data_IF_213133330031
#
_entry.id   IF_213133330031
#
_cell.length_a   1.000
_cell.length_b   1.000
_cell.length_c   1.000
_cell.angle_alpha   90.00
_cell.angle_beta   90.00
_cell.angle_gamma   90.00
#
_symmetry.space_group_name_H-M   'P 1'
#
loop_
_entity.id
_entity.type
_entity.pdbx_description
1 polymer ?
#
# COMPACT_ATOMS: atom_id res chain seq x y z
N UNK A 1 -13.02 -9.86 13.98
CA UNK A 1 -12.17 -9.07 13.04
C UNK A 1 -11.10 -10.14 12.70
N UNK A 2 -10.81 -10.32 11.29
CA UNK A 2 -9.48 -10.78 11.07
C UNK A 2 -8.44 -10.15 10.75
N UNK A 3 -7.14 -10.37 11.21
CA UNK A 3 -5.93 -9.34 11.26
C UNK A 3 -5.37 -9.87 9.99
N UNK A 4 -5.15 -9.31 8.26
CA UNK A 4 -4.09 -9.86 7.46
C UNK A 4 -2.90 -9.40 8.31
N UNK A 5 -1.54 -10.22 8.11
CA UNK A 5 -0.89 -10.54 8.68
C UNK A 5 0.40 -9.23 8.75
N UNK A 6 1.40 -9.19 9.03
CA UNK A 6 2.22 -8.24 9.63
C UNK A 6 2.66 -8.12 7.73
N UNK A 7 2.72 -6.36 7.49
CA UNK A 7 2.74 -6.03 5.73
C UNK A 7 4.44 -5.26 6.28
N UNK A 8 5.69 -5.24 6.05
CA UNK A 8 6.38 -4.79 6.07
C UNK A 8 7.20 -3.74 4.93
N UNK A 9 6.82 -2.28 5.65
CA UNK A 9 7.71 -1.79 5.11
C UNK A 9 8.99 -1.02 5.20
N UNK A 10 9.55 -0.69 4.15
CA UNK A 10 10.80 0.58 4.25
C UNK A 10 10.34 1.33 4.06
N UNK A 11 10.94 2.48 5.07
CA UNK A 11 10.51 3.68 5.39
C UNK A 11 11.76 4.94 4.99
N UNK A 12 13.14 4.49 4.91
CA UNK A 12 14.04 5.03 4.54
C UNK A 12 13.96 5.81 3.34
N UNK A 13 13.97 7.29 2.77
CA UNK A 13 13.69 7.79 1.82
C UNK A 13 14.58 8.81 1.75
N UNK A 14 15.50 9.36 0.83
CA UNK A 14 16.11 10.07 0.60
C UNK A 14 17.67 10.27 0.32
N UNK A 15 18.04 8.95 0.48
CA UNK A 15 19.70 8.51 0.56
C UNK A 15 19.80 7.66 -0.91
N UNK A 16 21.04 8.18 -1.43
CA UNK A 16 21.31 7.91 -2.67
C UNK A 16 21.44 6.22 -2.64
N UNK A 17 21.67 5.52 -1.74
CA UNK A 17 22.18 4.13 -1.72
C UNK A 17 21.13 2.92 -1.69
N UNK A 18 19.31 3.72 -1.37
CA UNK A 18 18.28 2.85 -0.85
C UNK A 18 17.91 1.55 -2.46
N UNK A 19 17.74 0.36 -2.63
CA UNK A 19 16.91 -0.21 -4.00
C UNK A 19 15.49 0.52 -3.61
N UNK A 20 15.93 0.98 -4.96
CA UNK A 20 14.83 1.04 -6.20
C UNK A 20 13.49 -0.16 -5.82
N UNK A 21 13.51 -1.42 -4.91
CA UNK A 21 12.42 -2.52 -4.60
C UNK A 21 11.12 -1.66 -3.89
N UNK A 22 10.32 -1.56 -4.82
CA UNK A 22 8.85 -0.80 -3.95
C UNK A 22 8.34 -2.52 -3.18
N UNK A 23 8.58 -2.27 -2.09
CA UNK A 23 7.92 -3.56 -1.20
C UNK A 23 6.72 -4.35 -1.74
N UNK A 24 6.40 -5.22 -2.92
CA UNK A 24 5.13 -5.74 -2.87
C UNK A 24 4.30 -6.65 -2.13
N UNK A 25 3.60 -6.63 -1.39
CA UNK A 25 2.73 -7.04 -0.57
C UNK A 25 1.02 -7.61 -1.45
N UNK A 26 0.96 -8.54 -0.54
CA UNK A 26 -0.52 -9.25 -1.54
C UNK A 26 -1.33 -9.59 -0.18
N UNK A 27 -2.70 -9.58 -0.40
CA UNK A 27 -3.88 -10.26 0.11
C UNK A 27 -4.88 -11.52 -0.24
N UNK A 28 -4.67 -12.74 0.05
CA UNK A 28 -5.06 -13.87 -0.46
C UNK A 28 -7.13 -13.25 -0.81
N UNK A 29 -7.43 -13.26 -2.02
CA UNK A 29 -8.77 -13.37 -2.26
C UNK A 29 -8.79 -14.78 -2.38
N UNK A 30 -10.12 -15.08 -1.96
CA UNK A 30 -10.97 -16.47 -2.15
C UNK A 30 -12.48 -16.31 -2.67
N UNK A 31 -12.52 -17.21 -3.32
CA UNK A 31 -14.22 -17.34 -3.94
C UNK A 31 -14.76 -18.45 -2.78
N UNK A 32 -15.84 -18.29 -2.02
CA UNK A 32 -16.55 -18.86 -1.11
C UNK A 32 -17.58 -19.43 -1.76
N UNK A 33 -18.48 -19.20 -3.11
CA UNK A 33 -19.39 -19.59 -3.34
C UNK A 33 -19.16 -20.52 -4.36
N UNK A 34 -20.20 -21.53 -4.34
CA UNK A 34 -20.52 -22.74 -5.39
C UNK A 34 -20.38 -22.96 -6.78
N UNK A 35 -19.45 -21.55 -7.21
CA UNK A 35 -19.75 -21.87 -8.57
C UNK A 35 -18.89 -20.26 -9.02
N UNK A 36 -17.64 -20.55 -10.32
CA UNK A 36 -16.90 -19.52 -10.95
C UNK A 36 -17.49 -17.98 -10.57
N UNK A 37 -16.71 -17.44 -10.15
CA UNK A 37 -16.87 -15.62 -9.94
C UNK A 37 -15.88 -15.37 -11.51
N UNK A 38 -16.58 -14.84 -12.19
CA UNK A 38 -16.12 -14.12 -13.57
C UNK A 38 -16.25 -12.53 -14.06
N UNK A 39 -15.34 -12.15 -14.86
CA UNK A 39 -14.89 -10.76 -15.21
C UNK A 39 -15.36 -9.92 -13.57
N UNK A 40 -14.12 -10.28 -13.06
CA UNK A 40 -13.48 -9.77 -11.37
C UNK A 40 -12.81 -8.51 -11.97
N UNK A 41 -13.64 -7.13 -11.24
CA UNK A 41 -12.85 -6.25 -11.21
C UNK A 41 -12.19 -5.93 -9.94
N UNK A 42 -11.40 -5.13 -9.63
CA UNK A 42 -10.67 -5.21 -7.74
C UNK A 42 -10.36 -3.50 -8.69
N UNK A 43 -10.95 -2.88 -7.39
CA UNK A 43 -10.72 -1.42 -7.59
C UNK A 43 -10.19 -0.72 -6.08
N UNK A 44 -8.77 -0.52 -6.06
CA UNK A 44 -8.36 -0.09 -4.78
C UNK A 44 -8.67 1.57 -4.48
N UNK A 45 -9.02 2.01 -3.02
CA UNK A 45 -8.95 3.10 -2.86
C UNK A 45 -8.80 3.73 -1.74
N UNK A 46 -8.31 5.28 -1.65
CA UNK A 46 -7.56 5.82 -0.55
C UNK A 46 -7.34 7.24 -0.58
N UNK A 47 -7.25 7.71 0.37
CA UNK A 47 -7.24 9.72 0.51
C UNK A 47 -5.70 10.03 -0.41
N UNK A 48 -5.46 9.45 -0.78
CA UNK A 48 -4.22 9.89 -1.64
C UNK A 48 -3.40 11.03 -1.32
N UNK A 49 -4.70 11.87 -2.04
CA UNK A 49 -4.20 13.70 -1.59
C UNK A 49 -4.20 13.76 -0.39
N UNK A 50 -4.93 13.75 0.49
CA UNK A 50 -4.47 13.68 1.91
C UNK A 50 -3.45 13.69 2.62
N UNK A 51 -2.95 12.24 2.31
CA UNK A 51 -2.11 11.91 2.71
C UNK A 51 -0.73 12.30 1.85
N UNK A 52 -0.67 12.60 0.42
CA UNK A 52 0.41 13.72 0.14
C UNK A 52 0.80 15.24 0.41
N UNK A 53 -0.77 15.40 1.09
CA UNK A 53 -0.52 16.98 1.70
C UNK A 53 -0.63 17.03 3.17
N UNK A 54 -0.21 15.45 4.34
CA UNK A 54 0.13 15.78 5.38
C UNK A 54 1.42 15.43 5.28
N UNK A 55 1.72 14.65 4.35
CA UNK A 55 3.61 14.37 3.82
C UNK A 55 4.20 15.57 3.80
N UNK A 56 3.84 16.56 2.76
CA UNK A 56 4.74 18.04 2.38
C UNK A 56 4.44 18.96 3.56
N UNK A 57 3.22 18.65 4.81
CA UNK A 57 3.52 19.30 5.53
C UNK A 57 4.81 19.40 6.46
N UNK A 58 4.60 18.29 6.71
CA UNK A 58 5.98 17.34 7.49
C UNK A 58 7.18 17.60 6.89
N UNK A 59 7.38 17.34 5.53
CA UNK A 59 8.22 18.07 5.06
C UNK A 59 9.10 19.05 5.11
N UNK A 60 7.90 20.17 5.03
CA UNK A 60 8.17 21.70 5.54
C UNK A 60 8.64 21.58 6.65
N UNK A 61 7.59 21.07 8.25
CA UNK A 61 8.62 21.24 9.13
C UNK A 61 9.18 20.43 10.13
N UNK A 62 9.98 19.37 8.91
CA UNK A 62 11.10 18.82 9.42
C UNK A 62 12.16 19.56 8.24
N UNK A 63 12.22 20.58 7.42
CA UNK A 63 13.08 21.65 6.67
C UNK A 63 13.67 20.32 5.99
N UNK A 64 13.19 19.44 5.20
CA UNK A 64 13.50 19.08 4.34
C UNK A 64 13.53 19.70 2.67
N UNK A 65 14.34 19.53 1.99
CA UNK A 65 14.39 20.28 0.41
C UNK A 65 13.32 20.19 -0.41
N UNK A 66 13.38 18.96 -0.23
CA UNK A 66 12.21 17.84 -1.34
C UNK A 66 10.69 18.11 -0.71
N UNK A 67 9.88 18.41 -1.48
CA UNK A 67 8.37 17.97 -1.73
C UNK A 67 7.61 16.71 -2.92
N UNK A 68 6.79 16.55 -2.49
CA UNK A 68 6.08 14.91 -2.96
C UNK A 68 4.54 15.07 -3.61
N UNK A 69 5.23 15.35 -4.86
CA UNK A 69 4.32 15.02 -6.14
C UNK A 69 3.96 14.17 -6.57
N UNK A 70 2.02 14.08 -6.73
CA UNK A 70 1.97 12.62 -7.57
C UNK A 70 1.14 13.33 -9.23
N UNK A 71 1.44 12.79 -10.10
CA UNK A 71 1.06 12.86 -11.28
C UNK A 71 0.56 11.87 -12.48
N UNK A 72 -0.68 11.78 -12.54
CA UNK A 72 -1.69 10.50 -12.40
C UNK A 72 -1.37 9.17 -11.85
N UNK A 73 -0.45 8.78 -12.11
CA UNK A 73 0.29 7.04 -11.85
C UNK A 73 1.90 7.47 -11.40
N UNK A 74 2.53 8.48 -10.98
CA UNK A 74 3.81 8.90 -10.62
C UNK A 74 3.95 9.71 -9.48
N UNK A 75 4.30 8.82 -9.14
CA UNK A 75 4.98 9.50 -7.58
C UNK A 75 6.11 10.57 -7.65
N UNK A 76 6.57 11.35 -7.49
CA UNK A 76 7.80 12.58 -7.74
C UNK A 76 8.03 13.14 -6.54
N UNK A 77 9.42 12.80 -5.96
CA UNK A 77 10.28 13.77 -4.89
C UNK A 77 10.93 14.76 -5.60
N UNK A 78 10.53 15.80 -5.33
CA UNK A 78 11.59 16.77 -6.26
C UNK A 78 11.60 17.93 -5.63
N UNK A 79 13.29 18.47 -5.54
CA UNK A 79 13.82 19.73 -5.07
C UNK A 79 14.44 20.25 -5.77
N UNK A 80 14.37 21.79 -5.61
CA UNK A 80 15.07 22.41 -6.20
C UNK A 80 14.40 22.84 -8.14
N UNK A 81 13.65 22.25 -8.15
CA UNK A 81 12.91 21.66 -9.86
C UNK A 81 13.39 21.02 -10.52
N UNK A 82 14.36 20.08 -9.87
CA UNK A 82 14.75 18.67 -9.63
C UNK A 82 14.09 17.44 -9.55
N UNK A 83 13.67 16.35 -10.19
CA UNK A 83 13.35 15.32 -9.74
C UNK A 83 13.97 14.80 -9.12
N UNK A 84 14.50 14.10 -8.01
CA UNK A 84 15.38 13.49 -7.01
C UNK A 84 15.42 12.11 -7.39
N UNK A 85 13.23 11.37 -7.06
CA UNK A 85 13.10 10.49 -7.37
C UNK A 85 11.49 10.30 -8.38
N UNK A 86 11.57 9.32 -9.22
CA UNK A 86 10.75 8.93 -9.82
C UNK A 86 9.99 7.78 -9.86
N UNK A 87 8.81 7.12 -9.09
CA UNK A 87 8.45 6.18 -9.22
C UNK A 87 6.57 5.72 -9.91
N UNK A 88 6.51 5.39 -10.49
CA UNK A 88 5.57 4.58 -11.22
C UNK A 88 4.65 3.65 -10.49
N UNK A 89 3.57 4.26 -10.00
CA UNK A 89 2.62 3.75 -8.97
C UNK A 89 1.55 3.45 -9.76
N UNK A 90 1.66 2.28 -10.05
CA UNK A 90 0.38 1.64 -10.99
C UNK A 90 -0.45 1.02 -10.05
N UNK A 91 -1.49 0.35 -10.44
CA UNK A 91 -2.37 -0.43 -10.00
C UNK A 91 -3.44 -0.12 -9.35
N UNK A 92 -3.88 1.02 -9.30
CA UNK A 92 -5.34 1.29 -8.30
C UNK A 92 -6.44 0.09 -9.23
N UNK A 93 -6.49 -0.24 -11.05
CA UNK A 93 -7.81 -1.60 -11.38
C UNK A 93 -6.93 -2.57 -11.89
N UNK A 94 -7.58 -3.53 -11.12
CA UNK A 94 -7.12 -5.15 -11.59
C UNK A 94 -8.45 -6.00 -12.36
N UNK A 95 -7.80 -6.32 -13.12
CA UNK A 95 -9.07 -7.36 -14.07
C UNK A 95 -8.54 -8.88 -13.91
N UNK A 96 -9.26 -9.70 -13.39
CA UNK A 96 -9.43 -11.06 -13.19
C UNK A 96 -10.27 -11.93 -14.13
N UNK A 97 -9.93 -12.84 -15.54
CA UNK A 97 -11.29 -13.21 -15.96
C UNK A 97 -12.06 -14.13 -15.01
N UNK A 98 -11.63 -14.98 -14.27
CA UNK A 98 -12.29 -16.01 -13.46
C UNK A 98 -11.61 -16.59 -11.94
N UNK A 99 -12.31 -16.66 -10.76
CA UNK A 99 -11.63 -16.92 -9.77
C UNK A 99 -12.40 -18.58 -9.45
N UNK A 100 -11.52 -19.90 -9.61
CA UNK A 100 -12.45 -20.69 -9.34
C UNK A 100 -12.91 -20.81 -7.30
N UNK A 101 -14.10 -21.87 -6.66
CA UNK A 101 -14.06 -21.82 -5.30
C UNK A 101 -13.06 -22.50 -5.36
N UNK A 102 -13.14 -22.48 -3.82
CA UNK A 102 -11.56 -22.87 -2.82
C UNK A 102 -12.22 -23.72 -1.99
N UNK A 103 -11.70 -24.98 -3.15
CA UNK A 103 -11.91 -26.95 -2.72
C UNK A 103 -10.82 -27.09 -2.37
N UNK A 104 -9.82 -27.07 -2.80
CA UNK A 104 -8.68 -27.48 -2.39
C UNK A 104 -7.25 -26.50 -2.17
N UNK A 105 -7.31 -25.19 -1.67
CA UNK A 105 -6.39 -24.47 -1.30
C UNK A 105 -5.45 -24.07 -3.06
N UNK A 106 -6.21 -24.60 -4.61
CA UNK A 106 -5.70 -24.27 -5.58
C UNK A 106 -6.61 -22.63 -5.85
N UNK A 107 -7.44 -22.28 -5.15
CA UNK A 107 -8.62 -20.92 -6.21
C UNK A 107 -8.04 -19.83 -4.84
N UNK A 108 -6.94 -19.41 -4.67
CA UNK A 108 -6.20 -17.99 -4.00
C UNK A 108 -5.50 -17.23 -5.01
N UNK A 109 -6.07 -15.97 -5.23
CA UNK A 109 -5.81 -15.13 -6.27
C UNK A 109 -4.97 -14.35 -4.95
N UNK A 110 -3.91 -13.86 -5.44
CA UNK A 110 -2.89 -12.73 -4.35
C UNK A 110 -3.22 -11.83 -4.85
N UNK A 111 -3.89 -10.95 -4.51
CA UNK A 111 -4.39 -9.59 -4.72
C UNK A 111 -3.03 -8.70 -4.31
N UNK A 112 -2.25 -7.94 -5.23
CA UNK A 112 -1.49 -6.90 -4.63
C UNK A 112 -1.73 -5.42 -4.03
N UNK A 113 -1.11 -4.98 -3.02
CA UNK A 113 -1.73 -3.37 -2.64
C UNK A 113 -1.03 -2.65 -3.72
N UNK A 114 -1.89 -1.72 -3.75
CA UNK A 114 -1.37 -0.60 -4.23
C UNK A 114 0.17 0.09 -4.42
N UNK A 115 0.82 -0.35 -5.33
CA UNK A 115 2.14 0.48 -5.14
C UNK A 115 2.19 1.69 -4.74
N UNK A 116 1.49 2.72 -5.46
CA UNK A 116 1.08 4.39 -4.87
C UNK A 116 0.84 4.14 -3.09
N UNK A 117 -0.09 3.35 -2.96
CA UNK A 117 -0.53 3.22 -1.01
C UNK A 117 1.31 2.94 -0.34
N UNK A 118 1.66 1.15 -0.86
CA UNK A 118 3.10 1.30 -0.42
C UNK A 118 3.96 2.50 -0.32
N UNK A 119 4.07 2.84 -1.39
CA UNK A 119 5.32 4.02 -1.29
C UNK A 119 5.22 5.32 -0.92
N UNK A 120 3.62 5.94 -0.74
CA UNK A 120 3.63 7.13 -0.07
C UNK A 120 3.20 6.88 1.08
N UNK A 121 2.93 5.90 1.71
CA UNK A 121 2.44 6.02 3.22
C UNK A 121 4.10 5.72 3.51
N UNK A 122 4.86 4.80 3.25
CA UNK A 122 6.35 4.46 3.54
C UNK A 122 6.79 6.04 3.59
N UNK A 123 6.89 6.99 2.54
CA UNK A 123 7.53 8.14 2.15
C UNK A 123 7.20 8.71 3.35
N UNK A 124 5.49 9.27 3.79
CA UNK A 124 4.81 9.93 5.10
C UNK A 124 5.46 9.13 6.49
N UNK A 125 5.74 7.86 6.35
CA UNK A 125 6.25 7.28 7.86
C UNK A 125 7.66 7.97 7.40
N UNK A 126 8.17 7.75 7.30
CA UNK A 126 10.18 8.24 7.30
C UNK A 126 10.09 9.86 7.75
N UNK A 127 9.13 10.60 7.35
CA UNK A 127 9.02 12.45 7.45
C UNK A 127 8.65 12.01 9.15
N UNK A 128 7.71 10.82 9.88
CA UNK A 128 7.33 11.29 10.52
C UNK A 128 8.40 10.66 11.97
N UNK A 129 9.06 9.76 11.49
CA UNK A 129 10.47 9.10 11.96
C UNK A 129 11.30 11.21 12.38
N UNK A 130 11.39 11.05 10.86
CA UNK A 130 12.16 12.42 11.13
C UNK A 130 11.78 13.43 11.81
N UNK A 131 10.54 13.61 12.17
CA UNK A 131 9.95 14.51 12.53
C UNK A 131 9.53 13.92 14.58
N UNK A 132 10.18 12.68 14.76
CA UNK A 132 10.03 12.20 16.15
C UNK A 132 8.71 11.86 16.68
N UNK A 133 8.04 11.64 15.66
CA UNK A 133 6.61 11.20 15.99
C UNK A 133 5.83 9.72 16.89
N UNK A 134 5.67 9.55 17.76
CA UNK A 134 5.14 8.10 18.63
C UNK A 134 4.28 7.60 17.51
N UNK A 135 4.44 5.87 17.55
CA UNK A 135 4.13 4.98 16.14
C UNK A 135 2.18 5.58 16.68
N UNK A 136 1.71 5.34 18.09
CA UNK A 136 0.76 5.90 18.14
C UNK A 136 -0.24 7.30 17.78
N UNK A 137 0.73 8.10 17.74
CA UNK A 137 0.12 9.18 17.15
C UNK A 137 0.27 9.67 15.36
N UNK A 138 0.70 8.90 14.84
CA UNK A 138 0.73 8.40 13.66
C UNK A 138 -0.38 7.90 12.90
N UNK A 139 -1.21 8.36 12.08
CA UNK A 139 -2.40 7.59 11.31
C UNK A 139 -2.32 7.88 10.02
N UNK A 140 -2.47 6.86 9.42
CA UNK A 140 -2.44 6.06 7.98
C UNK A 140 -4.47 6.17 7.70
N UNK A 141 -3.97 6.37 6.34
CA UNK A 141 -5.36 6.27 5.68
C UNK A 141 -6.58 5.14 5.85
N UNK A 142 -7.24 4.99 5.55
CA UNK A 142 -7.48 3.50 5.24
C UNK A 142 -8.14 3.10 3.89
N UNK A 143 -7.33 1.67 3.50
CA UNK A 143 -7.73 1.39 2.40
C UNK A 143 -8.69 0.47 2.37
N UNK A 144 -9.57 0.30 0.53
CA UNK A 144 -10.39 -0.26 0.93
C UNK A 144 -10.33 -0.81 -0.80
N UNK A 145 -10.77 -2.02 -0.93
CA UNK A 145 -10.82 -2.72 -2.14
C UNK A 145 -12.49 -3.11 -2.23
N UNK A 146 -12.89 -2.59 -3.90
CA UNK A 146 -13.89 -2.96 -4.07
C UNK A 146 -13.84 -3.81 -5.02
N UNK A 147 -14.71 -5.13 -4.97
CA UNK A 147 -14.71 -5.82 -6.03
C UNK A 147 -15.81 -5.97 -6.76
N UNK A 148 -15.94 -6.16 -8.10
CA UNK A 148 -16.76 -6.45 -8.63
C UNK A 148 -16.79 -7.73 -9.56
N UNK A 149 -17.82 -8.50 -9.89
CA UNK A 149 -18.14 -10.08 -10.27
C UNK A 149 -19.39 -10.22 -10.99
N UNK A 150 -19.48 -10.88 -11.85
CA UNK A 150 -20.33 -11.78 -11.94
C UNK A 150 -20.42 -13.53 -11.79
N UNK A 151 -21.46 -14.16 -11.04
CA UNK A 151 -21.51 -15.41 -11.10
C UNK A 151 -21.82 -16.34 -12.74
N UNK A 152 -22.13 -17.72 -12.40
CA UNK A 152 -22.11 -18.67 -13.25
C UNK A 152 -23.18 -18.04 -13.93
N UNK A 153 -24.55 -17.54 -13.30
CA UNK A 153 -25.94 -17.06 -13.60
C UNK A 153 -25.58 -15.66 -14.44
N UNK A 154 -24.57 -15.33 -14.61
CA UNK A 154 -24.46 -13.87 -15.09
C UNK A 154 -25.05 -12.99 -13.69
N UNK A 155 -25.33 -13.25 -13.19
CA UNK A 155 -26.04 -11.84 -11.98
C UNK A 155 -24.50 -11.60 -11.46
N UNK A 156 -24.58 -10.00 -11.69
CA UNK A 156 -23.75 -8.92 -11.27
C UNK A 156 -23.36 -8.92 -9.68
N UNK A 157 -22.35 -8.49 -9.07
CA UNK A 157 -22.07 -8.23 -7.36
C UNK A 157 -21.27 -7.35 -7.56
N UNK A 158 -21.32 -6.48 -6.34
CA UNK A 158 -20.29 -5.39 -5.85
C UNK A 158 -20.15 -6.09 -4.02
N UNK A 159 -18.49 -5.38 -3.72
CA UNK A 159 -18.11 -6.08 -2.44
C UNK A 159 -17.73 -4.94 -2.46
N UNK A 160 -17.69 -4.63 -0.99
CA UNK A 160 -16.48 -3.93 -0.73
C UNK A 160 -15.55 -3.79 0.78
N UNK A 161 -14.41 -4.18 1.03
CA UNK A 161 -13.78 -4.51 2.12
C UNK A 161 -12.72 -3.14 2.40
N UNK A 162 -12.92 -2.98 4.23
CA UNK A 162 -12.45 -1.54 4.44
C UNK A 162 -10.99 -2.43 5.23
N UNK A 163 -9.71 -1.55 5.45
CA UNK A 163 -8.44 -2.39 5.75
C UNK A 163 -8.21 -0.89 6.75
N UNK A 164 -8.27 -0.90 8.04
CA UNK A 164 -7.60 -0.07 8.78
C UNK A 164 -6.16 -0.38 9.16
N UNK A 165 -5.07 0.95 9.06
CA UNK A 165 -3.75 -0.07 8.84
C UNK A 165 -3.00 0.73 10.54
N UNK A 166 -2.58 -0.10 10.99
CA UNK A 166 -1.86 0.00 12.59
C UNK A 166 -0.58 0.10 11.76
N UNK A 167 -0.25 1.23 12.69
CA UNK A 167 1.66 0.66 13.02
C UNK A 167 1.71 -0.02 14.34
N UNK A 168 2.62 -1.36 14.31
CA UNK A 168 2.50 -1.42 15.34
C UNK A 168 4.28 -1.11 16.14
N UNK A 169 5.63 -1.28 15.23
CA UNK A 169 6.72 -0.93 15.81
C UNK A 169 7.90 -0.77 14.60
N UNK A 170 8.38 0.50 14.97
CA UNK A 170 9.71 0.99 13.97
C UNK A 170 10.84 0.10 14.72
N UNK A 171 11.71 -0.78 14.11
CA UNK A 171 12.54 -1.42 13.90
C UNK A 171 13.79 -1.15 12.85
N UNK A 172 14.71 -1.61 13.33
CA UNK A 172 15.68 -1.73 12.00
C UNK A 172 16.16 -3.47 11.34
N UNK A 173 15.49 -3.18 10.21
CA UNK A 173 15.85 -4.66 9.74
C UNK A 173 17.07 -5.12 9.60
N UNK A 174 17.71 -5.79 9.53
CA UNK A 174 19.07 -6.94 8.73
C UNK A 174 18.97 -7.11 7.02
N UNK A 175 19.58 -6.41 6.53
CA UNK A 175 19.80 -7.36 5.13
C UNK A 175 21.04 -8.00 4.90
N UNK A 176 20.54 -8.83 4.26
CA UNK A 176 21.59 -10.06 3.70
C UNK A 176 23.02 -9.17 3.45
N UNK A 177 23.10 -7.92 3.17
CA UNK A 177 23.68 -7.28 2.58
C UNK A 177 24.65 -6.32 4.02
N UNK A 178 24.32 -6.90 4.97
CA UNK A 178 24.69 -5.91 6.09
C UNK A 178 24.08 -5.41 6.88
N UNK A 179 23.52 -4.59 5.72
CA UNK A 179 22.93 -3.21 6.59
C UNK A 179 21.43 -3.26 6.38
N UNK A 180 21.30 -2.08 7.92
CA UNK A 180 20.17 -2.33 8.39
C UNK A 180 19.02 -0.89 7.87
N UNK A 181 18.25 -1.50 7.71
CA UNK A 181 17.14 -0.72 7.11
C UNK A 181 15.81 0.04 8.17
N UNK A 182 15.68 0.47 8.30
CA UNK A 182 14.47 1.17 9.21
C UNK A 182 12.83 0.42 8.11
N UNK A 183 12.66 -0.12 8.70
CA UNK A 183 11.19 -1.25 8.39
C UNK A 183 10.09 -0.83 9.97
N UNK A 184 9.01 -1.01 9.10
CA UNK A 184 8.02 -0.49 10.10
C UNK A 184 6.99 -1.56 9.60
N UNK A 185 6.14 -2.45 10.78
CA UNK A 185 5.01 -3.43 10.52
C UNK A 185 3.75 -2.67 10.91
N UNK A 186 3.03 -3.11 9.36
CA UNK A 186 1.78 -2.63 9.10
C UNK A 186 0.84 -3.70 9.86
N UNK A 187 -0.41 -3.87 10.30
CA UNK A 187 -1.23 -4.23 10.74
C UNK A 187 -2.88 -4.27 9.69
N UNK A 188 -2.91 -4.80 8.80
CA UNK A 188 -4.20 -4.44 8.23
C UNK A 188 -5.08 -5.33 9.06
N UNK A 189 -6.33 -4.61 9.45
CA UNK A 189 -7.11 -5.41 9.95
C UNK A 189 -8.72 -4.94 9.05
N UNK A 190 -8.95 -5.87 8.72
CA UNK A 190 -10.55 -5.64 7.82
C UNK A 190 -11.67 -5.53 8.97
N UNK A 191 -12.22 -4.67 8.48
CA UNK A 191 -13.76 -3.86 9.73
C UNK A 191 -14.68 -4.50 9.13
#
# INVERSE_FOLDING_TARGET
>A
MKSLGPVKLGYHWGEASSPNVIPQETIPLINLGYGAAKNITLDWKFEHEKLLEDANKLAHTTHQEYFLKVDKQTLSAVSKGMILLNIIANNEQQQVDFLLPNTTNKGVLSVEIPSLYTVLTSCYLSLCVHAKLKPEDIKLPMLSLVIEFQDVASKKYNKEFRFECDIKHFYKGSQKSGEELPMCELKLTQI
#
